data_IF_576234426748
#
_entry.id   IF_576234426748
#
_cell.length_a   1.000
_cell.length_b   1.000
_cell.length_c   1.000
_cell.angle_alpha   90.00
_cell.angle_beta   90.00
_cell.angle_gamma   90.00
#
_symmetry.space_group_name_H-M   'P 1'
#
loop_
_entity.id
_entity.type
_entity.pdbx_description
1 polymer ?
#
# COMPACT_ATOMS: atom_id res chain seq x y z
N UNK A 1 -11.53 19.06 -24.47
CA UNK A 1 -12.38 20.58 -24.26
C UNK A 1 -12.28 21.82 -25.23
N UNK A 2 -11.29 22.33 -24.45
CA UNK A 2 -10.65 23.47 -25.46
C UNK A 2 -9.92 23.49 -26.35
N UNK A 3 -8.94 22.09 -26.03
CA UNK A 3 -8.05 21.94 -27.16
C UNK A 3 -8.86 21.02 -28.52
N UNK A 4 -9.89 20.98 -27.87
CA UNK A 4 -11.05 19.90 -29.57
C UNK A 4 -11.29 21.13 -29.97
N UNK A 5 -11.80 21.89 -29.18
CA UNK A 5 -12.26 23.13 -29.86
C UNK A 5 -11.16 23.78 -30.59
N UNK A 6 -10.53 24.16 -30.72
CA UNK A 6 -9.32 24.56 -31.47
C UNK A 6 -8.83 23.88 -32.22
N UNK A 7 -8.75 22.19 -32.14
CA UNK A 7 -8.88 21.57 -33.63
C UNK A 7 -10.01 21.74 -34.56
N UNK A 8 -10.85 22.09 -34.01
CA UNK A 8 -11.76 22.19 -35.00
C UNK A 8 -12.13 23.54 -35.40
N UNK A 9 -11.93 24.43 -34.86
CA UNK A 9 -11.78 25.99 -35.19
C UNK A 9 -10.41 25.93 -36.17
N UNK A 10 -9.27 25.58 -36.15
CA UNK A 10 -7.81 25.30 -36.90
C UNK A 10 -8.45 24.96 -37.85
N UNK A 11 -8.80 23.09 -37.86
CA UNK A 11 -9.42 23.01 -39.34
C UNK A 11 -10.52 23.50 -39.93
N UNK A 12 -11.37 23.66 -39.48
CA UNK A 12 -12.17 24.66 -40.44
C UNK A 12 -11.80 25.91 -41.28
N UNK A 13 -10.87 27.05 -40.32
CA UNK A 13 -10.04 27.91 -40.80
C UNK A 13 -9.28 26.90 -42.04
N UNK A 14 -8.27 25.88 -42.10
CA UNK A 14 -7.89 24.97 -43.36
C UNK A 14 -8.67 24.78 -44.45
N UNK A 15 -10.01 24.36 -43.80
CA UNK A 15 -10.66 23.93 -44.90
C UNK A 15 -11.27 24.96 -45.59
N UNK A 16 -11.67 26.04 -45.48
CA UNK A 16 -12.47 27.52 -45.71
C UNK A 16 -11.29 28.29 -47.08
N UNK A 17 -9.55 28.32 -46.58
CA UNK A 17 -8.61 28.64 -46.91
C UNK A 17 -8.74 27.61 -48.40
N UNK A 18 -8.26 26.46 -48.03
CA UNK A 18 -8.36 25.33 -49.33
C UNK A 18 -9.47 25.64 -50.06
N UNK A 19 -10.78 25.76 -49.71
CA UNK A 19 -12.10 26.02 -50.96
C UNK A 19 -11.59 27.41 -52.14
N UNK A 20 -10.83 28.53 -50.97
CA UNK A 20 -10.83 29.57 -51.19
C UNK A 20 -9.90 29.69 -52.07
N UNK A 21 -8.82 28.55 -52.31
CA UNK A 21 -7.24 28.25 -53.35
C UNK A 21 -7.72 28.49 -54.55
N UNK A 22 -9.12 28.00 -54.80
CA UNK A 22 -9.39 27.14 -56.08
C UNK A 22 -9.77 28.79 -56.69
N UNK A 23 -10.45 29.65 -56.37
CA UNK A 23 -10.59 31.02 -57.18
C UNK A 23 -9.54 31.85 -57.21
N UNK A 24 -8.56 31.74 -57.70
CA UNK A 24 -7.34 33.26 -57.78
C UNK A 24 -7.56 34.30 -57.02
N UNK A 25 -8.43 34.42 -55.59
CA UNK A 25 -8.37 35.19 -54.73
C UNK A 25 -7.06 36.21 -54.17
N UNK A 26 -6.69 36.96 -54.59
CA UNK A 26 -5.00 37.58 -54.26
C UNK A 26 -5.75 37.40 -51.98
N UNK A 27 -4.82 37.20 -51.58
CA UNK A 27 -4.64 37.21 -50.02
C UNK A 27 -5.28 38.40 -49.91
N UNK A 28 -6.76 38.54 -49.10
CA UNK A 28 -7.52 39.51 -48.80
C UNK A 28 -7.02 39.68 -47.34
N UNK A 29 -6.92 41.24 -47.14
CA UNK A 29 -6.11 42.02 -45.62
C UNK A 29 -6.82 41.26 -44.99
N UNK A 30 -8.04 40.85 -44.87
CA UNK A 30 -9.32 39.93 -43.79
C UNK A 30 -8.76 38.84 -43.38
N UNK A 31 -8.35 37.46 -44.86
CA UNK A 31 -7.40 36.79 -44.08
C UNK A 31 -6.51 36.62 -43.34
N UNK A 32 -5.62 37.70 -43.74
CA UNK A 32 -4.26 37.76 -42.65
C UNK A 32 -4.68 38.11 -41.81
N UNK A 33 -5.90 38.99 -41.13
CA UNK A 33 -6.33 39.39 -39.56
C UNK A 33 -7.04 38.32 -38.93
N UNK A 34 -7.79 37.37 -40.07
CA UNK A 34 -7.80 35.89 -39.43
C UNK A 34 -6.85 35.08 -38.94
N UNK A 35 -6.34 35.00 -39.97
CA UNK A 35 -4.88 33.54 -39.64
C UNK A 35 -4.34 34.27 -38.58
N UNK A 36 -3.87 35.98 -37.78
CA UNK A 36 -3.32 36.27 -36.92
C UNK A 36 -4.14 36.31 -35.69
N UNK A 37 -5.31 36.63 -35.64
CA UNK A 37 -5.77 35.58 -34.66
C UNK A 37 -5.89 34.16 -34.25
N UNK A 38 -6.20 33.69 -35.21
CA UNK A 38 -6.01 32.00 -35.17
C UNK A 38 -4.32 31.83 -34.18
N UNK A 39 -3.21 32.25 -35.02
CA UNK A 39 -2.19 31.69 -34.05
C UNK A 39 -2.17 32.62 -32.41
N UNK A 40 -2.73 33.62 -32.34
CA UNK A 40 -2.97 34.54 -31.23
C UNK A 40 -4.10 33.23 -30.45
N UNK A 41 -5.21 32.45 -30.80
CA UNK A 41 -5.86 31.85 -30.12
C UNK A 41 -5.04 30.73 -29.25
N UNK A 42 -4.40 30.16 -30.38
CA UNK A 42 -3.53 28.94 -30.23
C UNK A 42 -2.74 29.10 -29.30
N UNK A 43 -1.51 30.20 -29.41
CA UNK A 43 -0.91 30.75 -27.94
C UNK A 43 -1.42 30.57 -27.19
N UNK A 44 -2.47 31.30 -26.54
CA UNK A 44 -3.39 31.55 -25.64
C UNK A 44 -4.07 30.10 -24.84
N UNK A 45 -4.31 29.40 -25.80
CA UNK A 45 -4.89 27.82 -25.24
C UNK A 45 -3.94 27.44 -24.84
N UNK A 46 -2.31 27.48 -25.45
CA UNK A 46 -1.82 26.52 -24.87
C UNK A 46 -0.86 26.75 -23.73
N UNK A 47 -1.14 27.99 -23.41
CA UNK A 47 -0.37 28.87 -22.36
C UNK A 47 -1.58 28.61 -20.89
N UNK A 48 -2.63 28.64 -21.51
CA UNK A 48 -3.54 28.55 -20.64
C UNK A 48 -3.65 27.01 -20.35
N UNK A 49 -3.17 25.88 -21.07
CA UNK A 49 -2.87 24.64 -20.97
C UNK A 49 -1.67 24.08 -19.57
N UNK A 50 -0.30 25.13 -20.57
CA UNK A 50 0.31 24.47 -19.63
C UNK A 50 0.20 24.92 -17.82
N UNK A 51 -0.67 26.11 -17.95
CA UNK A 51 -0.59 26.73 -16.10
C UNK A 51 -1.68 25.49 -16.03
N UNK A 52 -2.90 25.50 -16.22
CA UNK A 52 -3.81 24.42 -15.79
C UNK A 52 -2.68 23.01 -15.32
N UNK A 53 -2.09 22.60 -16.00
CA UNK A 53 -0.83 21.14 -15.99
C UNK A 53 -0.43 21.48 -14.85
N UNK A 54 0.01 22.60 -14.50
CA UNK A 54 1.52 22.86 -13.37
C UNK A 54 0.28 22.73 -12.47
N UNK A 55 -0.50 23.47 -12.00
CA UNK A 55 -1.83 23.52 -10.92
C UNK A 55 -2.05 22.30 -10.55
N UNK A 56 -2.41 21.34 -11.34
CA UNK A 56 -2.76 19.77 -11.27
C UNK A 56 -1.31 18.66 -10.76
N UNK A 57 -0.40 19.08 -11.37
CA UNK A 57 0.81 18.46 -11.02
C UNK A 57 1.27 18.67 -9.60
N UNK A 58 1.13 19.81 -8.84
CA UNK A 58 1.28 19.88 -7.35
C UNK A 58 0.21 18.99 -6.65
N UNK A 59 -0.77 18.63 -6.93
CA UNK A 59 -1.65 17.75 -6.54
C UNK A 59 -1.15 16.37 -6.65
N UNK A 60 -0.63 16.32 -7.71
CA UNK A 60 -0.24 15.11 -8.16
C UNK A 60 0.57 14.28 -7.37
N UNK A 61 1.94 15.31 -7.34
CA UNK A 61 2.78 15.27 -6.71
C UNK A 61 3.15 14.88 -5.28
N UNK A 62 2.42 15.72 -4.92
CA UNK A 62 1.59 15.56 -3.23
C UNK A 62 0.80 14.34 -2.81
N UNK A 63 0.12 13.53 -3.79
CA UNK A 63 -0.42 12.24 -3.89
C UNK A 63 0.27 11.09 -4.23
N UNK A 64 1.42 10.97 -5.25
CA UNK A 64 2.98 10.33 -5.16
C UNK A 64 3.14 10.29 -3.68
N UNK A 65 3.81 11.40 -3.27
CA UNK A 65 4.67 11.36 -2.03
C UNK A 65 3.54 10.62 -1.30
N UNK A 66 2.56 11.15 -0.60
CA UNK A 66 1.70 10.35 0.29
C UNK A 66 1.78 9.11 0.07
N UNK A 67 1.41 8.24 -1.27
CA UNK A 67 1.57 6.93 -1.70
C UNK A 67 2.87 6.52 -1.17
N UNK A 68 3.85 6.44 -1.90
CA UNK A 68 5.58 6.29 -1.43
C UNK A 68 5.22 6.02 0.16
N UNK A 69 4.93 7.33 0.46
CA UNK A 69 5.04 7.33 2.50
C UNK A 69 4.01 6.21 2.62
N UNK A 70 2.63 6.11 1.65
CA UNK A 70 1.93 4.52 2.67
C UNK A 70 2.14 3.27 1.41
N UNK A 71 3.01 3.46 1.14
CA UNK A 71 3.90 2.22 1.15
C UNK A 71 4.46 1.57 1.86
N UNK A 72 5.58 2.82 2.02
CA UNK A 72 6.93 2.62 3.01
C UNK A 72 5.88 2.28 4.42
N UNK A 73 4.93 3.20 4.75
CA UNK A 73 3.95 3.16 5.87
C UNK A 73 3.34 2.05 6.61
N UNK A 74 2.91 1.70 5.27
CA UNK A 74 1.31 0.59 4.96
C UNK A 74 2.06 -0.85 5.22
N UNK A 75 3.39 -1.47 4.72
CA UNK A 75 4.08 -2.58 5.45
C UNK A 75 4.12 -2.57 6.97
N UNK A 76 4.82 -1.07 7.11
CA UNK A 76 5.37 -1.28 8.65
C UNK A 76 4.05 -1.11 9.92
N UNK A 77 3.06 -0.49 9.32
CA UNK A 77 1.91 0.38 9.76
C UNK A 77 1.13 -0.99 10.24
N UNK A 78 0.68 -1.86 9.13
CA UNK A 78 -0.48 -2.72 9.31
C UNK A 78 0.35 -3.78 10.47
N UNK A 79 1.35 -4.04 10.35
CA UNK A 79 2.29 -4.37 11.11
C UNK A 79 2.38 -4.01 12.40
N UNK A 80 2.45 -2.82 12.92
CA UNK A 80 1.88 -2.12 14.08
C UNK A 80 0.98 -2.02 14.34
N UNK A 81 -0.19 -1.86 13.60
CA UNK A 81 -1.52 -2.08 14.19
C UNK A 81 -2.09 -2.85 14.93
N UNK A 82 -1.33 -3.85 15.22
CA UNK A 82 -1.44 -5.47 15.41
C UNK A 82 -1.20 -5.30 16.86
N UNK A 83 -0.29 -4.56 17.14
CA UNK A 83 0.30 -4.07 18.43
C UNK A 83 1.55 -3.54 19.07
N UNK A 84 0.66 -2.20 19.27
CA UNK A 84 1.23 -1.63 20.78
C UNK A 84 2.91 -0.90 20.17
N UNK A 85 3.07 -0.84 18.86
CA UNK A 85 4.18 -0.02 18.47
C UNK A 85 3.84 1.16 18.53
N UNK A 86 4.87 2.38 19.52
CA UNK A 86 4.44 3.88 19.13
C UNK A 86 5.17 4.60 18.55
N UNK A 87 4.38 5.01 17.47
CA UNK A 87 4.39 5.44 16.06
C UNK A 87 4.99 6.99 16.19
N UNK A 88 6.00 7.39 16.72
CA UNK A 88 7.19 8.42 16.79
C UNK A 88 8.23 8.01 16.69
N UNK A 89 8.50 7.26 15.95
CA UNK A 89 10.03 7.16 15.54
C UNK A 89 10.15 7.07 13.94
N UNK A 90 9.45 8.68 14.37
CA UNK A 90 9.59 9.52 12.92
C UNK A 90 10.66 10.25 12.99
N UNK A 91 11.40 10.50 13.18
CA UNK A 91 12.55 10.95 14.17
C UNK A 91 14.20 11.16 14.22
N UNK A 92 13.93 9.28 14.03
CA UNK A 92 15.53 9.25 13.90
C UNK A 92 15.90 8.23 12.94
N UNK A 93 15.89 9.07 11.69
CA UNK A 93 16.61 8.56 10.75
C UNK A 93 18.35 9.11 10.69
N UNK A 94 19.00 8.43 11.41
CA UNK A 94 20.09 8.61 11.04
C UNK A 94 20.72 8.20 9.44
N UNK A 95 20.95 9.54 8.93
CA UNK A 95 21.88 9.32 8.32
C UNK A 95 23.16 8.26 7.98
N UNK A 96 22.51 7.50 7.06
CA UNK A 96 23.75 6.25 6.87
C UNK A 96 23.86 5.36 7.75
N UNK A 97 23.13 5.00 8.78
CA UNK A 97 22.71 3.70 9.62
C UNK A 97 22.57 2.71 9.25
N UNK A 98 21.52 2.45 7.75
CA UNK A 98 21.38 0.80 6.60
C UNK A 98 22.20 1.04 5.72
N UNK A 99 23.61 2.09 5.62
CA UNK A 99 24.37 1.88 4.41
C UNK A 99 24.46 0.23 4.00
N UNK A 100 25.14 -0.31 5.28
CA UNK A 100 25.35 -1.89 5.21
C UNK A 100 24.62 -2.73 4.83
N UNK A 101 25.39 -3.50 3.69
CA UNK A 101 24.26 -5.01 3.11
C UNK A 101 24.28 -5.76 4.56
N UNK A 102 25.42 -5.88 5.54
CA UNK A 102 24.61 -6.87 6.66
C UNK A 102 23.91 -6.34 7.89
N UNK A 103 23.47 -4.79 7.92
CA UNK A 103 22.68 -4.49 8.59
C UNK A 103 21.44 -4.33 8.04
N UNK A 104 21.16 -4.07 6.88
CA UNK A 104 20.02 -4.50 6.17
C UNK A 104 19.44 -6.01 5.80
N UNK A 105 20.45 -6.92 6.00
CA UNK A 105 20.09 -8.62 6.36
C UNK A 105 19.53 -8.70 7.34
N UNK A 106 20.35 -8.06 8.54
CA UNK A 106 19.59 -8.26 10.02
C UNK A 106 18.48 -7.44 10.58
N UNK A 107 18.13 -6.66 9.87
CA UNK A 107 16.32 -5.47 9.83
C UNK A 107 15.68 -6.89 9.47
N UNK A 108 16.21 -7.35 7.73
CA UNK A 108 15.36 -7.56 7.15
C UNK A 108 15.02 -9.08 8.13
N UNK A 109 15.72 -9.68 8.66
CA UNK A 109 15.37 -11.12 9.33
C UNK A 109 14.43 -10.71 10.51
N UNK A 110 14.89 -9.65 10.98
CA UNK A 110 13.91 -9.01 12.37
C UNK A 110 12.66 -8.80 11.91
N UNK A 111 12.81 -8.24 10.64
CA UNK A 111 11.24 -8.06 10.27
C UNK A 111 10.34 -9.23 9.75
N UNK A 112 11.15 -10.18 9.05
CA UNK A 112 10.47 -11.71 8.75
C UNK A 112 10.20 -12.43 10.13
N UNK A 113 10.88 -12.20 11.20
CA UNK A 113 10.74 -13.03 12.14
C UNK A 113 9.60 -12.38 12.79
N UNK A 114 8.89 -10.98 12.84
CA UNK A 114 7.82 -10.29 13.59
C UNK A 114 6.73 -9.96 12.68
N UNK A 115 6.70 -11.05 11.28
CA UNK A 115 5.77 -10.84 10.36
C UNK A 115 5.63 -12.43 10.77
N UNK A 116 6.49 -13.61 10.98
CA UNK A 116 5.93 -14.91 11.25
C UNK A 116 4.67 -15.06 12.74
N UNK A 117 5.68 -14.17 13.60
CA UNK A 117 4.60 -13.51 15.33
C UNK A 117 3.32 -13.34 14.97
N UNK A 118 3.40 -12.28 13.84
CA UNK A 118 1.81 -11.74 13.58
C UNK A 118 0.95 -12.78 12.57
N UNK A 119 1.61 -14.17 11.85
CA UNK A 119 1.18 -14.66 11.38
C UNK A 119 0.53 -14.41 9.88
N UNK A 120 1.19 -12.87 9.63
CA UNK A 120 1.56 -13.11 7.99
C UNK A 120 2.53 -13.53 7.10
N UNK A 121 2.53 -15.18 7.31
CA UNK A 121 3.16 -16.08 7.08
C UNK A 121 3.58 -15.82 5.05
N UNK A 122 2.83 -15.74 4.31
CA UNK A 122 2.78 -14.94 3.10
C UNK A 122 3.82 -14.16 2.82
N UNK A 123 3.44 -13.20 3.00
CA UNK A 123 4.46 -12.26 3.30
C UNK A 123 6.10 -12.23 4.02
N UNK A 124 5.93 -12.97 4.85
CA UNK A 124 7.16 -13.33 5.73
C UNK A 124 7.85 -14.27 4.56
N UNK A 125 7.12 -15.30 3.95
CA UNK A 125 7.80 -16.10 2.85
C UNK A 125 8.42 -15.39 1.53
N UNK A 126 7.47 -14.03 1.01
CA UNK A 126 8.43 -13.37 -0.16
C UNK A 126 9.31 -12.34 0.21
N UNK A 127 9.18 -12.12 1.37
CA UNK A 127 10.26 -11.08 2.07
C UNK A 127 11.38 -11.81 2.10
N UNK A 128 11.44 -13.33 2.58
CA UNK A 128 12.20 -14.20 3.03
C UNK A 128 13.00 -14.19 1.19
N UNK A 129 12.11 -14.64 0.62
CA UNK A 129 12.53 -14.68 -0.85
C UNK A 129 13.64 -13.43 -1.61
N UNK A 130 13.20 -12.42 -1.30
CA UNK A 130 13.38 -10.77 -2.01
C UNK A 130 14.66 -10.85 -1.32
N UNK A 131 15.04 -10.82 0.09
CA UNK A 131 16.18 -10.46 0.65
C UNK A 131 17.09 -11.21 1.07
N UNK A 132 16.73 -12.51 0.32
CA UNK A 132 17.64 -14.02 0.39
C UNK A 132 17.74 -14.07 1.67
N UNK A 133 16.99 -13.89 2.59
CA UNK A 133 17.26 -14.19 4.44
C UNK A 133 16.57 -15.62 4.73
N UNK A 134 17.46 -16.60 5.10
CA UNK A 134 16.65 -17.99 5.21
C UNK A 134 16.59 -17.98 7.03
N UNK A 135 15.48 -17.88 7.63
CA UNK A 135 14.95 -18.14 8.48
C UNK A 135 14.89 -20.12 9.01
N UNK A 136 15.36 -20.59 9.97
CA UNK A 136 15.17 -22.10 10.01
C UNK A 136 13.72 -22.39 10.14
N UNK A 137 13.46 -23.36 10.08
CA UNK A 137 11.95 -24.16 9.88
C UNK A 137 11.92 -23.98 12.13
N UNK A 138 12.92 -24.58 12.68
CA UNK A 138 12.77 -24.71 13.76
C UNK A 138 12.32 -23.84 14.43
N UNK A 139 12.67 -22.72 14.20
CA UNK A 139 12.37 -21.08 14.81
C UNK A 139 11.03 -20.71 14.39
N UNK A 140 10.69 -21.01 12.50
CA UNK A 140 9.32 -20.76 12.36
C UNK A 140 8.34 -21.57 13.04
N UNK A 141 8.06 -22.88 13.34
CA UNK A 141 7.26 -24.17 13.62
C UNK A 141 6.42 -23.38 15.03
N UNK A 142 7.34 -22.78 16.16
CA UNK A 142 6.35 -22.18 17.42
C UNK A 142 5.04 -21.26 16.66
N UNK A 143 5.73 -20.16 15.66
CA UNK A 143 4.93 -19.14 15.49
C UNK A 143 3.96 -19.80 14.18
N UNK A 144 4.19 -20.87 13.79
CA UNK A 144 2.68 -21.71 12.74
C UNK A 144 1.80 -22.56 13.68
N UNK A 145 2.25 -22.59 14.79
CA UNK A 145 1.11 -23.71 15.92
C UNK A 145 0.59 -22.47 16.38
N UNK A 146 1.10 -21.48 16.71
CA UNK A 146 0.51 -20.60 17.31
C UNK A 146 -0.78 -19.66 16.64
N UNK A 147 0.26 -19.40 15.52
CA UNK A 147 -1.11 -18.62 14.51
C UNK A 147 -2.61 -19.67 14.04
N UNK A 148 -1.93 -20.59 13.71
CA UNK A 148 -3.43 -21.77 13.77
C UNK A 148 -4.13 -21.61 14.62
N UNK A 149 -3.38 -21.76 16.52
CA UNK A 149 -4.48 -21.73 17.11
C UNK A 149 -5.17 -20.38 17.32
N UNK A 150 -4.69 -19.11 17.25
CA UNK A 150 -5.48 -18.18 16.98
C UNK A 150 -6.41 -18.15 16.14
N UNK A 151 -5.58 -18.49 14.92
CA UNK A 151 -7.21 -18.89 13.70
C UNK A 151 -8.04 -19.41 14.30
N UNK A 152 -7.96 -20.68 14.88
CA UNK A 152 -9.18 -21.42 15.18
C UNK A 152 -9.68 -21.07 16.64
N UNK A 153 -9.57 -19.74 17.22
CA UNK A 153 -9.94 -19.33 18.58
C UNK A 153 -11.11 -18.35 17.98
N UNK A 154 -10.46 -17.66 16.71
CA UNK A 154 -11.49 -16.71 16.27
C UNK A 154 -12.60 -17.26 15.72
N UNK A 155 -12.53 -18.65 15.12
CA UNK A 155 -13.97 -19.42 14.76
C UNK A 155 -14.37 -20.15 15.56
N UNK A 156 -13.65 -20.05 17.16
CA UNK A 156 -14.40 -19.88 18.22
C UNK A 156 -14.34 -21.80 18.77
N UNK A 157 -13.18 -21.90 17.63
CA UNK A 157 -13.13 -23.72 17.91
C UNK A 157 -11.36 -23.61 19.07
N UNK A 158 -11.96 -23.48 20.68
CA UNK A 158 -11.09 -23.50 21.42
C UNK A 158 -10.29 -24.98 21.47
N UNK A 159 -10.47 -25.94 21.10
CA UNK A 159 -10.19 -27.44 21.30
C UNK A 159 -8.46 -27.57 20.63
N UNK A 160 -8.20 -26.64 19.64
CA UNK A 160 -6.17 -26.60 19.53
C UNK A 160 -5.66 -25.59 20.51
N UNK A 161 -6.30 -24.77 21.22
CA UNK A 161 -5.70 -24.45 21.98
C UNK A 161 -5.40 -25.19 23.24
N UNK A 162 -6.76 -25.89 23.81
CA UNK A 162 -6.82 -26.94 24.68
C UNK A 162 -6.15 -28.10 24.80
N UNK A 163 -5.32 -28.45 23.45
CA UNK A 163 -4.62 -29.27 23.07
C UNK A 163 -3.23 -29.00 23.27
N UNK A 164 -2.90 -27.95 22.68
CA UNK A 164 -1.77 -27.21 22.86
C UNK A 164 -1.58 -26.86 24.38
N UNK A 165 -2.06 -26.46 25.41
CA UNK A 165 -2.43 -26.08 26.81
C UNK A 165 -1.56 -27.15 27.51
N UNK A 166 -2.50 -28.41 27.16
CA UNK A 166 -2.73 -29.72 28.20
C UNK A 166 -0.93 -30.32 27.72
N UNK A 167 -0.52 -29.62 26.06
CA UNK A 167 1.07 -30.63 25.87
C UNK A 167 1.92 -29.71 26.46
N UNK A 168 1.79 -28.98 26.70
CA UNK A 168 2.43 -27.72 27.18
C UNK A 168 2.69 -27.50 28.59
N UNK A 169 1.56 -28.67 29.84
CA UNK A 169 1.51 -27.87 30.93
C UNK A 169 2.66 -28.34 31.62
N UNK A 170 3.34 -29.02 31.54
CA UNK A 170 4.72 -28.26 32.65
C UNK A 170 5.14 -27.31 32.57
N UNK A 171 5.55 -27.20 31.33
CA UNK A 171 5.90 -25.68 31.00
C UNK A 171 4.86 -24.90 31.70
N UNK A 172 4.12 -24.46 31.90
CA UNK A 172 3.21 -23.34 32.04
C UNK A 172 3.24 -23.51 33.47
N UNK A 173 3.00 -24.90 34.28
CA UNK A 173 2.94 -24.82 35.85
C UNK A 173 4.53 -24.17 35.77
N UNK A 174 5.47 -24.56 35.42
CA UNK A 174 6.79 -23.66 35.26
C UNK A 174 7.02 -22.00 35.64
N UNK A 175 6.13 -21.42 34.39
CA UNK A 175 5.76 -20.25 34.26
C UNK A 175 5.21 -19.48 34.88
N UNK A 176 4.01 -20.55 36.14
CA UNK A 176 2.97 -20.02 37.44
C UNK A 176 1.55 -19.55 35.67
N UNK A 177 1.50 -20.14 34.60
CA UNK A 177 0.72 -19.59 33.74
C UNK A 177 -1.01 -20.21 33.77
N UNK A 178 -1.96 -19.40 34.43
CA UNK A 178 -2.96 -19.51 34.37
C UNK A 178 -4.13 -19.84 33.11
N UNK A 179 -3.08 -19.69 32.06
CA UNK A 179 -3.49 -19.95 30.73
C UNK A 179 -4.65 -21.35 30.60
N UNK A 180 -4.06 -22.30 30.70
CA UNK A 180 -5.07 -23.80 30.83
C UNK A 180 -5.97 -23.44 31.81
N UNK A 181 -6.18 -23.14 32.68
CA UNK A 181 -7.89 -22.56 33.64
C UNK A 181 -8.39 -22.00 32.68
N UNK A 182 -7.74 -20.28 32.03
CA UNK A 182 -8.62 -19.52 31.74
C UNK A 182 -9.40 -20.23 30.38
N UNK A 183 -8.78 -21.42 29.41
CA UNK A 183 -8.80 -21.81 28.15
C UNK A 183 -10.20 -22.75 28.50
N UNK A 184 -9.92 -23.56 30.02
CA UNK A 184 -11.44 -24.50 29.89
C UNK A 184 -12.34 -23.75 30.64
N UNK A 185 -12.20 -22.52 31.57
CA UNK A 185 -13.26 -21.32 31.94
C UNK A 185 -14.02 -21.15 30.69
N UNK A 186 -13.63 -20.72 29.80
CA UNK A 186 -13.76 -19.77 28.45
C UNK A 186 -14.21 -21.20 28.16
N UNK A 187 -14.01 -22.37 27.78
CA UNK A 187 -14.94 -23.33 27.24
C UNK A 187 -16.17 -23.98 27.95
N UNK A 188 -16.32 -23.92 29.56
CA UNK A 188 -16.98 -24.08 29.92
C UNK A 188 -18.15 -23.15 29.72
N UNK A 189 -17.56 -21.31 29.73
CA UNK A 189 -18.89 -20.73 29.46
C UNK A 189 -19.39 -21.11 28.20
N UNK A 190 -18.72 -21.01 26.85
CA UNK A 190 -18.83 -21.97 25.35
C UNK A 190 -20.24 -22.98 25.81
N UNK A 191 -20.04 -23.83 26.46
CA UNK A 191 -21.19 -25.04 26.91
C UNK A 191 -21.95 -24.30 27.17
N UNK A 192 -22.32 -23.44 28.31
CA UNK A 192 -23.57 -22.88 29.25
C UNK A 192 -24.10 -21.66 27.75
N UNK A 193 -23.49 -21.04 27.21
CA UNK A 193 -24.30 -19.96 26.27
C UNK A 193 -24.40 -20.32 24.93
N UNK A 194 -24.73 -21.68 24.96
CA UNK A 194 -25.44 -22.11 23.22
C UNK A 194 -24.72 -23.55 22.84
N UNK A 195 -24.78 -24.28 23.79
CA UNK A 195 -24.09 -25.72 23.57
C UNK A 195 -23.58 -25.79 22.22
N UNK A 196 -22.48 -26.18 21.58
CA UNK A 196 -21.69 -26.96 20.93
C UNK A 196 -22.84 -27.41 19.55
N UNK A 197 -23.67 -26.78 19.03
CA UNK A 197 -24.24 -27.00 18.03
C UNK A 197 -23.26 -28.53 16.82
N UNK A 198 -23.26 -29.50 16.98
CA UNK A 198 -22.60 -30.59 16.51
C UNK A 198 -21.88 -30.32 15.66
#
# INVERSE_FOLDING_TARGET
>A
RSLEELLHYVSGLRQELANAAHHDAQLSATLSVVMSQCCKKIKDTVQKLALDHKDIHGSVSKVGKAIDRVCLYRTLTTAAKLGNFDADVSGVGVEGVWDSLEKQQFLSEAVVEHLYRQGLLNVAEELCQESGVCIDLSQKEPFLELNRILEALRMRDLRPALEWAMANRERLLALKSTLEFKLHRLYFISLLTGGMTN
#
